data_IF_592277717850
#
_entry.id   IF_592277717850
#
_cell.length_a   1.000
_cell.length_b   1.000
_cell.length_c   1.000
_cell.angle_alpha   90.00
_cell.angle_beta   90.00
_cell.angle_gamma   90.00
#
_symmetry.space_group_name_H-M   'P 1'
#
loop_
_entity.id
_entity.type
_entity.pdbx_description
1 polymer ?
#
# COMPACT_ATOMS: atom_id res chain seq x y z
N UNK A 1 27.77 5.35 -2.07
CA UNK A 1 26.91 4.44 -2.84
C UNK A 1 26.15 4.51 -4.28
N UNK A 2 26.16 6.44 -4.31
CA UNK A 2 25.65 6.37 -5.34
C UNK A 2 26.59 5.84 -6.57
N UNK A 3 25.96 5.50 -7.95
CA UNK A 3 26.47 4.79 -8.72
C UNK A 3 26.87 3.52 -8.82
N UNK A 4 26.83 2.69 -8.19
CA UNK A 4 26.20 1.17 -8.21
C UNK A 4 25.27 0.61 -9.00
N UNK A 5 25.06 0.07 -10.23
CA UNK A 5 24.21 0.09 -11.07
C UNK A 5 23.54 -1.56 -10.62
N UNK A 6 24.27 -2.25 -9.74
CA UNK A 6 23.05 -3.27 -9.37
C UNK A 6 22.20 -3.56 -8.72
N UNK A 7 21.55 -4.65 -8.61
CA UNK A 7 20.67 -4.72 -7.52
C UNK A 7 20.70 -4.59 -6.10
N UNK A 8 21.89 -4.83 -5.84
CA UNK A 8 22.51 -4.11 -3.93
C UNK A 8 22.62 -2.62 -4.12
N UNK A 9 23.10 -1.92 -4.98
CA UNK A 9 22.84 -0.42 -5.28
C UNK A 9 21.96 0.01 -5.14
N UNK A 10 20.80 -0.83 -5.86
CA UNK A 10 20.05 0.04 -5.96
C UNK A 10 18.46 0.28 -4.93
N UNK A 11 18.41 -1.40 -4.56
CA UNK A 11 18.30 -1.87 -3.19
C UNK A 11 18.34 -0.43 -1.74
N UNK A 12 20.00 -0.16 -1.79
CA UNK A 12 20.46 0.01 -0.53
C UNK A 12 20.38 1.48 -1.26
N UNK A 13 20.31 2.11 -2.36
CA UNK A 13 19.81 3.59 -2.90
C UNK A 13 18.15 4.07 -2.52
N UNK A 14 17.27 2.97 -2.50
CA UNK A 14 16.16 2.73 -1.92
C UNK A 14 15.87 3.27 -0.60
N UNK A 15 16.79 2.47 0.24
CA UNK A 15 16.68 2.45 1.46
C UNK A 15 17.10 4.03 2.24
N UNK A 16 18.70 4.82 1.55
CA UNK A 16 18.73 5.70 1.68
C UNK A 16 18.05 6.94 1.44
N UNK A 17 17.33 7.31 0.57
CA UNK A 17 16.54 7.95 0.18
C UNK A 17 14.95 7.74 1.01
N UNK A 18 14.89 6.46 1.68
CA UNK A 18 13.61 6.61 2.17
C UNK A 18 13.98 7.09 3.49
N UNK A 19 14.96 6.43 4.21
CA UNK A 19 15.54 7.55 5.29
C UNK A 19 15.89 8.95 5.16
N UNK A 20 16.51 9.75 4.51
CA UNK A 20 16.39 10.75 4.33
C UNK A 20 15.51 11.84 4.30
N UNK A 21 14.25 11.13 3.81
CA UNK A 21 12.45 11.45 4.00
C UNK A 21 12.50 11.25 5.39
N UNK A 22 12.80 10.57 6.54
CA UNK A 22 12.65 10.58 7.45
C UNK A 22 11.41 9.31 7.80
N UNK A 23 11.43 8.56 6.59
CA UNK A 23 11.00 7.04 6.56
C UNK A 23 11.34 6.03 7.83
N UNK A 24 10.90 5.65 8.70
CA UNK A 24 11.81 4.63 9.59
C UNK A 24 12.11 3.33 8.93
N UNK A 25 13.30 3.10 8.43
CA UNK A 25 13.92 1.99 7.65
C UNK A 25 14.28 0.59 8.73
N UNK A 26 14.03 0.54 9.76
CA UNK A 26 14.19 -0.08 10.73
C UNK A 26 13.87 -1.49 11.07
N UNK A 27 14.58 -2.91 10.09
CA UNK A 27 13.94 -3.59 10.71
C UNK A 27 13.39 -4.24 8.79
N UNK A 28 13.55 -3.31 7.81
CA UNK A 28 13.43 -3.35 6.53
C UNK A 28 15.02 -3.85 5.69
N UNK A 29 14.83 -4.68 4.70
CA UNK A 29 15.48 -5.17 4.18
C UNK A 29 14.92 -5.92 2.78
N UNK A 30 15.66 -5.15 1.62
CA UNK A 30 15.14 -4.77 0.50
C UNK A 30 16.18 -5.54 -0.44
N UNK A 31 15.69 -6.74 -1.22
CA UNK A 31 16.83 -7.30 -2.48
C UNK A 31 16.56 -7.00 -3.62
N UNK A 32 15.57 -6.74 -3.73
CA UNK A 32 14.86 -5.77 -5.35
C UNK A 32 13.61 -4.70 -5.31
N UNK A 33 13.79 -4.35 -6.02
CA UNK A 33 12.67 -3.39 -6.32
C UNK A 33 10.64 -3.63 -6.77
N UNK A 34 11.23 -4.67 -7.04
CA UNK A 34 9.56 -5.69 -7.53
C UNK A 34 8.91 -5.72 -6.32
N UNK A 35 9.65 -6.71 -5.62
CA UNK A 35 8.69 -7.17 -4.21
C UNK A 35 8.94 -8.68 -4.80
N UNK A 36 9.80 -9.61 -5.62
CA UNK A 36 9.47 -10.84 -6.36
C UNK A 36 10.36 -11.82 -5.75
N UNK A 37 11.62 -11.17 -4.72
CA UNK A 37 12.00 -11.59 -3.79
C UNK A 37 11.69 -11.91 -2.59
N UNK A 38 11.78 -13.59 -1.73
CA UNK A 38 11.12 -13.94 -1.01
C UNK A 38 12.05 -13.88 0.37
N UNK A 39 13.32 -12.67 0.21
CA UNK A 39 14.06 -12.10 1.25
C UNK A 39 13.61 -10.67 1.47
N UNK A 40 12.93 -10.30 0.40
CA UNK A 40 12.39 -9.03 0.78
C UNK A 40 11.62 -8.95 2.51
N UNK A 41 11.69 -7.96 3.30
CA UNK A 41 11.36 -7.80 4.44
C UNK A 41 10.59 -6.12 5.16
N UNK A 42 10.12 -5.70 4.73
CA UNK A 42 9.29 -4.56 4.80
C UNK A 42 8.69 -4.49 6.00
N UNK A 43 8.09 -3.23 6.88
CA UNK A 43 7.66 -3.12 7.95
C UNK A 43 6.00 -1.96 7.70
N UNK A 44 4.98 -3.08 7.96
CA UNK A 44 3.64 -1.87 7.57
C UNK A 44 3.87 -0.52 7.91
N UNK A 45 4.35 -0.05 9.04
CA UNK A 45 5.13 1.15 9.61
C UNK A 45 5.90 1.98 8.36
N UNK A 46 7.02 1.29 7.90
CA UNK A 46 7.69 1.99 6.73
C UNK A 46 6.76 2.31 5.45
N UNK A 47 6.22 1.02 5.42
CA UNK A 47 4.82 1.54 3.99
C UNK A 47 3.98 2.35 4.56
N UNK A 48 3.91 2.53 5.33
CA UNK A 48 2.47 3.56 5.60
C UNK A 48 3.13 4.99 5.35
N UNK A 49 4.33 5.07 6.54
CA UNK A 49 5.04 6.57 6.35
C UNK A 49 5.28 6.82 4.41
N UNK A 50 6.04 5.96 4.22
CA UNK A 50 6.14 6.12 2.42
C UNK A 50 4.91 6.62 1.69
N UNK A 51 4.14 6.06 2.22
CA UNK A 51 2.56 6.41 1.27
C UNK A 51 2.22 7.83 1.83
N UNK A 52 2.25 7.85 3.03
CA UNK A 52 1.85 9.66 4.02
C UNK A 52 2.59 10.51 2.78
N UNK A 53 4.33 10.21 2.84
CA UNK A 53 5.11 11.57 2.17
C UNK A 53 4.02 11.70 0.49
N UNK A 54 3.51 10.90 0.05
CA UNK A 54 2.71 10.99 -0.94
C UNK A 54 1.91 12.02 -1.15
N UNK A 55 0.86 12.09 0.16
CA UNK A 55 -0.49 12.43 0.34
C UNK A 55 0.20 14.16 1.19
N UNK A 56 1.42 14.15 1.34
CA UNK A 56 1.58 15.38 2.34
C UNK A 56 2.07 17.07 1.07
N UNK A 57 1.27 17.84 1.65
CA UNK A 57 1.56 19.08 1.03
C UNK A 57 2.54 19.21 0.63
N UNK A 58 3.58 19.37 1.31
CA UNK A 58 5.08 19.67 1.28
C UNK A 58 6.15 18.57 -0.35
N UNK A 59 5.03 17.94 -0.32
CA UNK A 59 6.45 16.99 -1.20
C UNK A 59 5.43 16.98 -3.03
N UNK A 60 4.94 18.03 -3.38
CA UNK A 60 3.99 17.74 -4.74
C UNK A 60 4.35 17.27 -5.67
N UNK A 61 6.16 16.55 -5.90
CA UNK A 61 6.51 15.79 -6.63
C UNK A 61 5.87 14.48 -6.29
N UNK A 62 5.43 14.06 -5.62
CA UNK A 62 5.59 12.73 -4.82
C UNK A 62 3.76 12.19 -5.41
N UNK A 63 2.93 13.22 -5.61
CA UNK A 63 1.55 13.29 -5.76
C UNK A 63 1.29 11.84 -7.06
N UNK A 64 2.03 12.28 -7.90
CA UNK A 64 1.46 11.27 -9.02
C UNK A 64 1.91 9.88 -9.23
N UNK A 65 2.56 9.77 -7.68
CA UNK A 65 2.90 7.99 -7.23
C UNK A 65 1.33 7.53 -6.65
N UNK A 66 0.59 8.42 -6.12
CA UNK A 66 -0.66 7.95 -5.64
C UNK A 66 -1.70 7.99 -6.83
N UNK A 67 -1.67 8.76 -7.60
CA UNK A 67 -2.50 9.33 -9.06
C UNK A 67 -1.94 7.82 -10.15
N UNK A 68 -0.96 7.40 -9.87
CA UNK A 68 -0.52 6.07 -10.76
C UNK A 68 -0.74 5.19 -9.85
N UNK A 69 -1.70 4.43 -8.58
CA UNK A 69 -2.35 3.69 -7.94
C UNK A 69 -3.54 2.83 -9.20
N UNK A 70 -3.85 1.54 -9.30
CA UNK A 70 -4.88 0.73 -9.47
C UNK A 70 -6.25 1.87 -8.90
N UNK A 71 -7.14 1.63 -9.13
CA UNK A 71 -8.88 2.05 -8.62
C UNK A 71 -9.71 0.77 -8.24
N UNK A 72 -9.91 0.89 -7.25
CA UNK A 72 -10.95 -0.25 -6.52
C UNK A 72 -12.40 -0.53 -8.17
N UNK A 73 -12.03 -1.28 -8.12
CA UNK A 73 -13.09 -1.19 -9.76
C UNK A 73 -12.94 -1.06 -10.99
N UNK A 74 -11.89 -0.39 -11.51
CA UNK A 74 -12.06 0.30 -12.24
C UNK A 74 -10.35 -0.19 -13.03
N UNK A 75 -9.56 0.43 -12.46
CA UNK A 75 -8.15 0.18 -13.06
C UNK A 75 -7.06 -0.91 -12.61
N UNK A 76 -6.13 -1.29 -13.06
CA UNK A 76 -4.99 -2.09 -13.08
C UNK A 76 -5.58 -3.40 -12.21
N UNK A 77 -4.85 -3.62 -11.17
CA UNK A 77 -4.86 -5.15 -10.13
C UNK A 77 -6.15 -4.75 -9.73
N UNK A 78 -6.94 -4.00 -9.89
CA UNK A 78 -8.13 -3.79 -8.95
C UNK A 78 -9.47 -3.21 -9.84
N UNK A 79 -9.27 -3.99 -11.03
CA UNK A 79 -10.88 -3.36 -12.27
C UNK A 79 -11.24 -4.85 -11.59
N UNK A 80 -11.50 -5.49 -11.47
CA UNK A 80 -12.39 -6.68 -10.57
C UNK A 80 -12.20 -7.32 -9.17
N UNK A 81 -11.80 -6.41 -8.20
CA UNK A 81 -12.21 -6.57 -6.74
C UNK A 81 -12.97 -5.58 -6.73
N UNK A 82 -13.38 -5.60 -5.05
CA UNK A 82 -14.31 -5.43 -4.40
C UNK A 82 -15.84 -5.60 -4.77
N UNK A 83 -16.13 -6.65 -5.49
CA UNK A 83 -17.13 -7.11 -5.66
C UNK A 83 -18.51 -7.97 -5.24
N UNK A 84 -17.40 -7.88 -3.55
CA UNK A 84 -18.06 -8.75 -2.57
C UNK A 84 -18.15 -7.78 -1.00
N UNK A 85 -17.50 -6.78 -1.43
CA UNK A 85 -17.69 -5.40 -0.30
C UNK A 85 -18.80 -4.62 -0.53
N UNK A 86 -18.64 -2.84 0.30
CA UNK A 86 -19.65 -2.25 -0.28
C UNK A 86 -19.09 -1.72 -1.57
N UNK A 87 -20.70 -1.29 -2.07
CA UNK A 87 -20.36 -1.11 -3.19
C UNK A 87 -19.65 0.58 -3.44
N UNK A 88 -19.75 1.18 -2.08
CA UNK A 88 -19.23 2.31 -1.74
C UNK A 88 -17.25 2.80 -1.85
N UNK A 89 -16.84 1.62 -1.39
CA UNK A 89 -15.62 1.43 -1.74
C UNK A 89 -15.14 1.77 -2.90
N UNK A 90 -15.90 1.43 -4.00
CA UNK A 90 -15.60 1.49 -5.64
C UNK A 90 -15.19 3.12 -5.79
N UNK A 91 -14.03 2.83 -6.73
CA UNK A 91 -13.75 4.75 -6.86
C UNK A 91 -12.95 4.95 -5.76
N UNK A 92 -12.87 4.69 -4.09
CA UNK A 92 -12.75 5.37 -3.20
C UNK A 92 -10.85 4.97 -2.73
N UNK A 93 -10.94 3.38 -2.96
CA UNK A 93 -9.54 2.99 -2.54
C UNK A 93 -8.88 2.99 -4.18
N UNK A 94 -7.53 3.77 -3.42
CA UNK A 94 -6.32 3.47 -4.44
C UNK A 94 -5.26 2.92 -3.86
N UNK A 95 -4.96 1.71 -4.36
CA UNK A 95 -3.86 0.80 -3.68
C UNK A 95 -3.16 0.28 -4.87
N UNK A 96 -2.26 -0.17 -4.15
CA UNK A 96 -1.03 -1.32 -4.90
C UNK A 96 -1.31 -2.73 -4.40
N UNK A 97 -0.99 -3.99 -5.31
CA UNK A 97 -1.58 -4.93 -5.06
C UNK A 97 0.00 -5.69 -4.81
N UNK A 98 -0.18 -7.25 -4.50
CA UNK A 98 1.32 -7.98 -3.52
C UNK A 98 0.59 -8.84 -3.51
N UNK A 99 0.86 -9.95 -4.44
CA UNK A 99 0.62 -11.73 -4.08
C UNK A 99 1.73 -11.98 -4.49
N UNK A 100 1.59 -13.16 -3.81
CA UNK A 100 3.31 -14.58 -3.85
C UNK A 100 2.43 -15.71 -3.52
N UNK A 101 3.20 -16.61 -3.30
CA UNK A 101 2.36 -17.97 -2.92
C UNK A 101 2.89 -17.54 -1.09
N UNK A 102 1.96 -17.50 -0.41
CA UNK A 102 1.98 -17.41 0.96
C UNK A 102 1.63 -16.19 1.54
N UNK A 103 1.69 -15.00 0.50
CA UNK A 103 1.75 -13.60 1.14
C UNK A 103 1.07 -12.73 -0.12
N UNK A 104 -0.23 -12.10 0.49
CA UNK A 104 -1.17 -11.66 0.44
C UNK A 104 -0.68 -9.87 0.59
N UNK A 105 -0.78 -8.83 0.17
CA UNK A 105 -0.95 -7.27 0.47
C UNK A 105 -1.47 -6.40 -0.54
N UNK A 106 -1.60 -5.65 0.47
CA UNK A 106 -2.34 -4.43 -0.54
C UNK A 106 -2.19 -2.96 0.56
N UNK A 107 -1.62 -2.05 -0.40
CA UNK A 107 -1.14 -0.59 0.24
C UNK A 107 -1.98 0.28 -0.26
N UNK A 108 -1.99 1.69 0.12
CA UNK A 108 -2.67 2.65 -0.77
C UNK A 108 -3.08 3.81 0.27
N UNK A 109 -4.31 4.58 -0.31
CA UNK A 109 -5.19 5.52 0.16
C UNK A 109 -6.75 5.10 -0.32
N UNK A 110 -7.26 6.02 0.45
CA UNK A 110 -8.41 5.13 0.52
C UNK A 110 -9.34 7.53 1.04
N UNK A 111 -10.43 7.44 0.23
CA UNK A 111 -11.15 8.64 0.68
C UNK A 111 -12.30 7.54 1.72
N UNK A 112 -12.37 8.31 2.76
CA UNK A 112 -13.61 7.92 3.44
C UNK A 112 -14.98 8.63 2.84
N UNK A 113 -16.15 8.02 3.26
CA UNK A 113 -17.48 8.52 3.28
C UNK A 113 -17.62 10.02 3.51
N UNK A 114 -17.14 10.59 4.58
CA UNK A 114 -17.37 12.01 5.13
C UNK A 114 -15.99 12.48 4.10
N UNK A 115 -15.41 12.17 3.66
CA UNK A 115 -14.06 12.81 2.19
C UNK A 115 -12.93 13.22 3.16
N UNK A 116 -12.42 12.35 3.95
CA UNK A 116 -11.04 12.23 4.86
C UNK A 116 -10.31 11.53 3.95
N UNK A 117 -9.39 11.79 3.81
CA UNK A 117 -8.21 11.11 3.10
C UNK A 117 -7.31 10.06 4.04
N UNK A 118 -7.25 8.42 4.25
CA UNK A 118 -6.75 7.68 4.92
C UNK A 118 -5.26 7.25 4.12
N UNK A 119 -4.25 7.13 4.47
CA UNK A 119 -3.13 5.70 4.33
C UNK A 119 -3.71 4.13 4.95
N UNK A 120 -3.70 3.63 4.13
CA UNK A 120 -3.64 1.96 4.91
C UNK A 120 -2.60 1.37 4.33
N UNK A 121 -2.36 -0.10 4.79
CA UNK A 121 -1.59 -0.76 4.51
C UNK A 121 -1.78 -2.34 5.27
N UNK A 122 -2.16 -3.10 4.69
CA UNK A 122 -2.76 -4.25 4.50
C UNK A 122 -1.49 -5.76 4.16
N UNK A 123 -1.62 -6.52 5.23
CA UNK A 123 -0.29 -7.59 4.43
C UNK A 123 -0.70 -8.85 5.91
N UNK A 124 -1.10 -9.93 4.93
CA UNK A 124 -1.55 -11.00 5.68
C UNK A 124 0.05 -11.82 4.71
N UNK A 125 0.79 -12.43 5.82
CA UNK A 125 1.85 -13.52 5.78
C UNK A 125 1.91 -14.63 6.38
N UNK A 126 2.13 -16.04 5.68
CA UNK A 126 1.99 -17.64 6.05
C UNK A 126 0.34 -17.46 5.92
N UNK A 127 0.22 -17.18 4.67
CA UNK A 127 -1.56 -17.39 4.33
C UNK A 127 -1.17 -19.05 3.28
N UNK A 128 -1.91 -20.19 4.34
CA UNK A 128 -2.26 -21.35 3.24
C UNK A 128 -2.28 -21.45 1.94
N UNK A 129 -1.89 -22.23 1.01
CA UNK A 129 -2.49 -22.14 -0.31
C UNK A 129 -3.63 -22.01 -0.51
N UNK A 130 -4.24 -23.07 -0.29
CA UNK A 130 -6.09 -23.14 -0.28
C UNK A 130 -6.70 -21.62 0.09
N UNK A 131 -5.78 -20.91 0.76
CA UNK A 131 -6.41 -19.70 1.13
C UNK A 131 -6.27 -18.55 0.46
N UNK A 132 -5.31 -18.51 -0.42
CA UNK A 132 -5.15 -17.46 -1.03
C UNK A 132 -5.92 -16.58 -1.42
N UNK A 133 -7.33 -16.76 -2.02
CA UNK A 133 -8.02 -16.13 -2.19
C UNK A 133 -8.94 -15.50 -1.73
N UNK A 134 -9.17 -16.30 -0.09
CA UNK A 134 -9.61 -15.43 1.24
C UNK A 134 -9.27 -14.28 1.72
N UNK A 135 -7.82 -14.73 1.81
CA UNK A 135 -6.74 -13.77 2.04
C UNK A 135 -7.36 -12.46 1.08
N UNK A 136 -7.38 -12.60 -0.15
CA UNK A 136 -7.55 -11.59 -0.79
C UNK A 136 -8.82 -10.40 -0.64
N UNK A 137 -9.58 -11.73 -0.55
CA UNK A 137 -11.12 -11.14 -0.40
C UNK A 137 -11.47 -10.31 0.83
N UNK A 138 -10.62 -11.07 2.26
CA UNK A 138 -10.46 -9.99 3.39
C UNK A 138 -9.51 -9.01 2.97
N UNK A 139 -8.53 -8.50 2.61
CA UNK A 139 -7.89 -7.49 2.93
C UNK A 139 -9.04 -6.38 2.04
N UNK A 140 -10.00 -6.86 0.45
CA UNK A 140 -10.42 -6.01 -0.09
C UNK A 140 -11.99 -5.83 0.93
N UNK A 141 -12.26 -6.71 1.76
CA UNK A 141 -13.21 -6.17 2.57
C UNK A 141 -12.97 -5.36 3.12
N UNK A 142 -11.99 -5.45 3.99
CA UNK A 142 -11.16 -4.49 5.33
C UNK A 142 -11.04 -2.54 4.49
N UNK A 143 -10.07 -2.84 3.18
CA UNK A 143 -10.06 -1.54 2.86
C UNK A 143 -11.54 -1.02 2.37
N UNK A 144 -12.31 -1.59 1.88
CA UNK A 144 -13.63 -1.32 1.34
C UNK A 144 -14.25 -1.05 2.84
N UNK A 145 -14.03 -1.32 3.99
CA UNK A 145 -14.89 -0.89 4.84
C UNK A 145 -14.49 0.29 5.39
N UNK A 146 -13.08 0.67 5.32
CA UNK A 146 -12.54 1.80 5.22
C UNK A 146 -12.70 3.01 4.19
N UNK A 147 -13.33 2.74 3.39
CA UNK A 147 -13.85 3.66 2.43
C UNK A 147 -15.34 3.73 2.53
N UNK A 148 -16.22 3.56 3.13
CA UNK A 148 -17.56 3.18 3.49
C UNK A 148 -17.41 4.01 5.31
N UNK A 149 -16.59 4.27 5.38
CA UNK A 149 -16.28 4.97 7.43
C UNK A 149 -16.56 6.84 6.84
N UNK A 150 -17.31 6.76 8.14
CA UNK A 150 -17.48 8.78 8.37
C UNK A 150 -16.64 8.75 9.38
N UNK A 151 -15.14 8.26 9.40
CA UNK A 151 -13.97 8.31 10.29
C UNK A 151 -13.34 9.33 10.47
N UNK A 152 -13.14 10.48 9.61
CA UNK A 152 -12.54 12.13 9.96
C UNK A 152 -12.98 12.92 10.96
N UNK A 153 -11.46 13.28 10.97
CA UNK A 153 -11.16 13.84 11.86
C UNK A 153 -11.96 15.06 13.20
N UNK A 154 -13.46 14.79 12.72
CA UNK A 154 -14.34 15.79 13.19
C UNK A 154 -15.49 14.64 14.21
N UNK A 155 -15.25 13.74 14.06
CA UNK A 155 -16.81 13.09 14.69
C UNK A 155 -15.78 12.22 16.02
N UNK A 156 -15.36 13.10 16.92
CA UNK A 156 -14.92 13.03 18.59
C UNK A 156 -16.42 13.80 19.06
N UNK A 157 -17.23 13.03 19.97
CA UNK A 157 -17.79 14.03 20.73
C UNK A 157 -16.95 15.09 21.67
#
# INVERSE_FOLDING_TARGET
VANDPSFTGGASAVQQVLSSLGVNTRGNSTFDGSGLSRANRLTSVSLAQTLRLTTESGQPRLRSSVTGLPVAGFTGSLKWRFGAGPSEALGRVRAKTGTLTGVHGLAGVVTTADHAQMVFVLVADRVAPDKGGLAQMQLDKIAGALGACACGVGSRP
#
